data_IF_661092310658
#
_entry.id   IF_661092310658
#
_cell.length_a   1.000
_cell.length_b   1.000
_cell.length_c   1.000
_cell.angle_alpha   90.00
_cell.angle_beta   90.00
_cell.angle_gamma   90.00
#
_symmetry.space_group_name_H-M   'P 1'
#
loop_
_entity.id
_entity.type
_entity.pdbx_description
1 polymer ?
#
# COMPACT_ATOMS: atom_id res chain seq x y z
N UNK A 1 -3.94 13.50 36.32
CA UNK A 1 -4.84 12.39 36.14
C UNK A 1 -4.87 11.68 35.33
N UNK A 2 -3.89 10.34 35.38
CA UNK A 2 -2.94 9.23 35.19
C UNK A 2 -4.42 8.19 34.12
N UNK A 3 -4.45 8.28 33.16
CA UNK A 3 -4.76 7.65 32.39
C UNK A 3 -3.96 6.09 32.08
N UNK A 4 -4.50 5.39 32.48
CA UNK A 4 -4.24 3.83 32.66
C UNK A 4 -3.90 3.13 31.23
N UNK A 5 -2.32 3.19 31.52
CA UNK A 5 -1.81 1.95 30.00
C UNK A 5 -2.56 0.63 30.20
N UNK A 6 -3.30 0.42 31.03
CA UNK A 6 -3.98 -0.93 30.42
C UNK A 6 -5.24 -0.99 29.85
N UNK A 7 -5.55 0.14 29.27
CA UNK A 7 -6.57 -0.07 28.01
C UNK A 7 -6.39 0.06 26.88
N UNK A 8 -4.54 0.88 26.22
CA UNK A 8 -4.08 0.09 25.58
C UNK A 8 -3.76 -1.22 25.28
N UNK A 9 -3.18 -2.06 26.23
CA UNK A 9 -2.69 -3.45 26.32
C UNK A 9 -4.05 -4.16 26.12
N UNK A 10 -5.01 -3.70 26.64
CA UNK A 10 -6.53 -4.79 26.33
C UNK A 10 -6.89 -4.26 24.93
N UNK A 11 -6.46 -3.20 24.58
CA UNK A 11 -6.99 -2.91 22.95
C UNK A 11 -6.19 -3.72 21.92
N UNK A 12 -4.76 -3.66 22.63
CA UNK A 12 -3.96 -4.48 21.39
C UNK A 12 -3.98 -5.87 21.43
N UNK A 13 -4.62 -6.70 22.75
CA UNK A 13 -4.96 -7.72 22.91
C UNK A 13 -6.26 -8.22 22.27
N UNK A 14 -7.11 -7.96 22.39
CA UNK A 14 -8.07 -7.78 21.61
C UNK A 14 -7.68 -7.70 20.11
N UNK A 15 -7.39 -7.15 19.54
CA UNK A 15 -6.32 -7.09 18.13
C UNK A 15 -6.18 -8.54 17.84
N UNK A 16 -5.22 -8.79 18.81
CA UNK A 16 -4.44 -10.17 18.38
C UNK A 16 -5.51 -11.21 18.60
N UNK A 17 -6.41 -11.80 19.31
CA UNK A 17 -7.43 -12.64 19.47
C UNK A 17 -8.12 -12.83 17.72
N UNK A 18 -8.11 -11.50 17.34
CA UNK A 18 -8.17 -11.67 15.59
C UNK A 18 -7.67 -12.16 14.42
N UNK A 19 -6.51 -11.95 14.98
CA UNK A 19 -5.36 -13.16 14.36
C UNK A 19 -5.41 -14.20 13.60
N UNK A 20 -6.48 -14.91 14.13
CA UNK A 20 -7.36 -15.99 13.47
C UNK A 20 -6.55 -16.03 11.90
N UNK A 21 -5.98 -16.63 11.89
CA UNK A 21 -5.04 -17.12 10.01
C UNK A 21 -5.68 -16.66 8.87
N UNK A 22 -5.85 -15.69 8.89
CA UNK A 22 -6.89 -14.92 7.67
C UNK A 22 -7.11 -15.44 6.41
N UNK A 23 -7.74 -16.32 6.37
CA UNK A 23 -8.57 -17.27 5.34
C UNK A 23 -9.10 -16.54 4.69
N UNK A 24 -9.24 -16.86 3.06
CA UNK A 24 -9.78 -16.06 1.95
C UNK A 24 -10.58 -16.73 0.86
N UNK A 25 -11.30 -17.24 1.49
CA UNK A 25 -12.10 -18.48 0.44
C UNK A 25 -12.87 -17.68 -0.33
N UNK A 26 -12.64 -17.88 -1.53
CA UNK A 26 -13.75 -17.64 -2.77
C UNK A 26 -13.62 -18.29 -3.61
N UNK A 27 -15.41 -18.00 -4.35
CA UNK A 27 -15.92 -18.90 -5.16
C UNK A 27 -14.75 -19.65 -6.62
N UNK A 28 -14.42 -20.61 -6.33
CA UNK A 28 -13.52 -21.28 -7.29
C UNK A 28 -13.93 -22.52 -7.67
N UNK A 29 -12.72 -23.20 -8.47
CA UNK A 29 -12.51 -24.23 -8.85
C UNK A 29 -11.42 -25.05 -8.79
N UNK A 30 -10.75 -26.35 -8.61
CA UNK A 30 -9.92 -27.00 -8.68
C UNK A 30 -9.57 -28.37 -9.83
N UNK A 31 -8.75 -28.28 -10.73
CA UNK A 31 -9.06 -29.61 -11.54
C UNK A 31 -7.88 -30.27 -11.41
N UNK A 32 -8.26 -31.74 -11.28
CA UNK A 32 -7.48 -32.96 -11.13
C UNK A 32 -6.42 -33.61 -12.03
N UNK A 33 -5.38 -34.22 -11.66
CA UNK A 33 -4.54 -34.87 -12.24
C UNK A 33 -5.63 -35.57 -13.73
N UNK A 34 -6.58 -36.05 -13.78
CA UNK A 34 -7.78 -36.88 -14.20
C UNK A 34 -8.43 -35.86 -15.03
N UNK A 35 -8.60 -34.36 -15.05
CA UNK A 35 -8.99 -33.73 -15.56
C UNK A 35 -10.35 -33.06 -14.83
N UNK A 36 -11.08 -33.52 -14.11
CA UNK A 36 -12.03 -33.39 -13.27
C UNK A 36 -11.95 -32.18 -12.63
N UNK A 37 -12.94 -31.38 -12.99
CA UNK A 37 -13.34 -29.81 -12.31
C UNK A 37 -14.32 -30.26 -10.86
N UNK A 38 -13.59 -30.00 -9.60
CA UNK A 38 -14.37 -29.63 -8.33
C UNK A 38 -14.41 -28.76 -8.03
N UNK A 39 -15.91 -28.19 -8.04
CA UNK A 39 -16.35 -26.93 -7.50
C UNK A 39 -16.40 -26.96 -6.26
N UNK A 40 -15.82 -25.52 -5.87
CA UNK A 40 -16.13 -25.17 -4.48
C UNK A 40 -15.43 -23.85 -3.75
N UNK A 41 -14.76 -23.26 -2.83
CA UNK A 41 -13.89 -21.93 -2.69
C UNK A 41 -12.64 -22.46 -2.61
N UNK A 42 -11.97 -21.61 -2.93
CA UNK A 42 -10.34 -21.69 -3.04
C UNK A 42 -9.70 -20.48 -2.25
N UNK A 43 -9.06 -20.92 -1.29
CA UNK A 43 -8.19 -19.29 -0.50
C UNK A 43 -7.61 -18.71 -1.26
N UNK A 44 -7.76 -17.23 -1.60
CA UNK A 44 -7.17 -16.22 -2.02
C UNK A 44 -6.08 -15.37 -1.35
N UNK A 45 -4.95 -15.88 -1.68
CA UNK A 45 -3.68 -15.43 -0.91
C UNK A 45 -2.74 -14.09 -1.78
N UNK A 46 -2.03 -13.61 -1.83
CA UNK A 46 -0.62 -13.56 -2.27
C UNK A 46 -0.30 -14.50 -3.43
N UNK A 47 0.50 -13.48 -4.81
CA UNK A 47 0.95 -15.11 -5.44
C UNK A 47 2.35 -15.53 -5.39
N UNK A 48 2.98 -15.44 -4.58
CA UNK A 48 3.72 -16.38 -4.07
C UNK A 48 3.42 -17.60 -3.33
N UNK A 49 2.38 -17.33 -2.59
CA UNK A 49 1.58 -18.75 -1.86
C UNK A 49 1.02 -19.47 -2.88
N UNK A 50 0.02 -18.55 -4.13
CA UNK A 50 -0.75 -18.79 -4.92
C UNK A 50 -0.19 -20.09 -5.54
N UNK A 51 1.64 -19.68 -5.80
CA UNK A 51 2.12 -20.65 -6.99
C UNK A 51 2.30 -22.09 -6.63
N UNK A 52 2.61 -22.02 -5.23
CA UNK A 52 2.81 -23.21 -4.49
C UNK A 52 1.85 -24.06 -3.49
N UNK A 53 0.61 -23.36 -3.45
CA UNK A 53 -0.47 -24.44 -3.11
C UNK A 53 -1.68 -23.88 -3.11
N UNK A 54 -2.74 -24.45 -3.18
CA UNK A 54 -3.72 -24.44 -3.41
C UNK A 54 -4.87 -24.96 -2.19
N UNK A 55 -5.63 -24.12 -1.49
CA UNK A 55 -6.61 -24.35 -0.62
C UNK A 55 -7.63 -24.45 -0.76
N UNK A 56 -8.52 -25.56 -0.98
CA UNK A 56 -9.72 -25.81 -1.44
C UNK A 56 -10.59 -26.57 -0.37
N UNK A 57 -12.25 -26.13 -0.65
CA UNK A 57 -12.84 -26.74 0.55
C UNK A 57 -13.93 -26.46 -0.48
N UNK A 58 -14.90 -27.43 -0.01
CA UNK A 58 -15.95 -28.12 -1.37
C UNK A 58 -17.54 -27.19 -0.69
N UNK A 59 -17.16 -26.70 0.76
CA UNK A 59 -18.22 -25.88 0.97
C UNK A 59 -18.07 -25.15 1.94
N UNK A 60 -18.35 -24.12 2.52
CA UNK A 60 -17.98 -23.15 3.90
C UNK A 60 -17.71 -24.14 5.09
N UNK A 61 -18.36 -25.25 5.30
CA UNK A 61 -18.16 -25.64 6.91
C UNK A 61 -16.83 -26.91 6.42
N UNK A 62 -16.76 -27.02 5.02
CA UNK A 62 -16.25 -28.94 4.75
C UNK A 62 -14.75 -28.75 4.94
N UNK A 63 -13.79 -29.60 5.74
CA UNK A 63 -12.56 -29.63 6.00
C UNK A 63 -11.69 -28.48 4.81
N UNK A 64 -10.53 -28.15 5.30
CA UNK A 64 -9.43 -27.85 3.96
C UNK A 64 -8.70 -28.55 3.53
N UNK A 65 -8.94 -29.04 1.86
CA UNK A 65 -8.14 -29.88 1.57
C UNK A 65 -6.68 -29.09 1.03
N UNK A 66 -5.39 -29.18 1.23
CA UNK A 66 -4.35 -28.63 0.55
C UNK A 66 -3.53 -29.12 -0.50
N UNK A 67 -3.73 -28.77 -1.74
CA UNK A 67 -3.27 -29.34 -3.16
C UNK A 67 -2.18 -28.35 -3.50
N UNK A 68 -0.81 -29.19 -4.09
CA UNK A 68 0.70 -29.04 -4.25
C UNK A 68 0.55 -28.93 -5.86
N UNK A 69 1.06 -28.23 -6.90
CA UNK A 69 1.27 -28.29 -7.94
C UNK A 69 1.34 -29.54 -8.80
N UNK A 70 2.04 -30.74 -8.17
CA UNK A 70 2.13 -32.00 -8.64
C UNK A 70 0.51 -32.86 -8.60
N UNK A 71 -0.69 -32.33 -7.93
CA UNK A 71 -1.95 -33.04 -7.24
C UNK A 71 -3.01 -32.68 -8.21
N UNK A 72 -2.57 -31.54 -8.95
CA UNK A 72 -3.86 -30.61 -9.64
C UNK A 72 -3.14 -29.82 -11.41
N UNK A 73 -3.84 -30.47 -12.07
CA UNK A 73 -3.81 -29.48 -13.31
C UNK A 73 -3.42 -28.08 -13.50
N UNK A 74 -4.55 -27.58 -12.49
CA UNK A 74 -4.78 -26.39 -12.02
C UNK A 74 -5.86 -25.96 -11.43
N UNK A 75 -5.53 -24.61 -11.06
CA UNK A 75 -7.13 -24.25 -10.00
C UNK A 75 -7.51 -22.77 -10.30
N UNK A 76 -8.96 -22.52 -10.57
CA UNK A 76 -9.58 -20.96 -10.44
C UNK A 76 -10.30 -20.24 -9.76
N UNK A 77 -9.87 -18.88 -9.56
CA UNK A 77 -11.68 -18.43 -9.15
C UNK A 77 -12.48 -17.88 -10.33
N UNK A 78 -13.99 -18.49 -10.09
CA UNK A 78 -15.14 -17.77 -10.66
C UNK A 78 -14.83 -16.69 -10.83
N UNK A 79 -14.84 -15.48 -12.19
CA UNK A 79 -14.73 -14.48 -13.39
C UNK A 79 -13.32 -14.33 -13.03
N UNK A 80 -12.22 -14.68 -12.07
CA UNK A 80 -11.02 -14.09 -11.99
C UNK A 80 -9.84 -14.91 -12.21
N UNK A 81 -8.55 -14.76 -11.43
CA UNK A 81 -8.00 -15.35 -11.72
C UNK A 81 -7.58 -17.07 -11.96
N UNK A 82 -6.98 -17.46 -12.49
CA UNK A 82 -7.09 -19.19 -13.27
C UNK A 82 -5.36 -19.33 -13.20
N UNK A 83 -5.29 -20.45 -12.69
CA UNK A 83 -3.52 -20.85 -12.61
C UNK A 83 -3.85 -22.35 -12.98
N UNK A 84 -2.47 -22.75 -13.77
CA UNK A 84 -2.01 -23.93 -14.01
C UNK A 84 -0.99 -24.32 -13.68
N UNK A 85 -0.82 -25.94 -13.79
CA UNK A 85 0.51 -26.44 -13.21
C UNK A 85 1.66 -26.61 -14.62
N UNK A 86 2.55 -25.84 -14.40
CA UNK A 86 3.64 -25.91 -14.83
C UNK A 86 4.95 -26.12 -14.36
N UNK A 87 6.24 -27.16 -14.95
CA UNK A 87 7.17 -26.80 -14.64
C UNK A 87 7.77 -25.92 -15.16
N UNK A 88 8.85 -25.46 -14.29
CA UNK A 88 9.49 -24.13 -14.58
C UNK A 88 10.62 -24.55 -13.79
N UNK A 89 12.18 -23.30 -14.69
CA UNK A 89 13.12 -23.85 -13.74
C UNK A 89 13.20 -22.59 -12.84
N UNK A 90 13.72 -22.55 -11.33
CA UNK A 90 13.77 -21.50 -10.71
C UNK A 90 15.02 -21.93 -10.21
N UNK A 91 15.42 -20.52 -9.80
CA UNK A 91 17.02 -20.45 -8.92
C UNK A 91 17.03 -20.71 -7.72
N UNK A 92 17.13 -21.75 -6.89
CA UNK A 92 16.79 -22.14 -5.75
C UNK A 92 18.36 -21.08 -4.89
N UNK A 93 17.44 -20.60 -3.74
CA UNK A 93 18.57 -19.12 -3.09
C UNK A 93 18.39 -18.80 -2.08
N UNK A 94 18.09 -20.10 -1.37
CA UNK A 94 18.94 -19.81 0.47
C UNK A 94 20.24 -19.42 -0.25
N UNK A 95 20.55 -17.89 0.73
CA UNK A 95 21.33 -17.29 0.15
C UNK A 95 21.89 -18.11 2.12
N UNK A 96 22.89 -18.92 1.71
CA UNK A 96 23.54 -19.15 3.00
C UNK A 96 24.38 -18.09 3.43
N UNK A 97 24.36 -17.24 4.56
CA UNK A 97 25.68 -16.56 5.20
C UNK A 97 26.80 -17.12 4.74
N UNK A 98 27.59 -16.51 4.15
CA UNK A 98 28.96 -16.71 4.12
C UNK A 98 29.68 -17.66 2.90
N UNK A 99 28.71 -17.83 1.90
CA UNK A 99 29.72 -18.17 0.55
C UNK A 99 29.42 -17.21 -0.21
N UNK A 100 30.50 -16.96 -1.05
CA UNK A 100 30.38 -16.41 -2.23
C UNK A 100 29.33 -16.55 -3.51
N UNK A 101 28.84 -15.76 -4.47
CA UNK A 101 27.83 -15.47 -5.58
C UNK A 101 27.98 -16.91 -6.00
N UNK A 102 27.41 -18.14 -5.88
CA UNK A 102 27.53 -19.64 -6.36
C UNK A 102 26.54 -19.00 -7.52
N UNK A 103 26.87 -19.27 -8.91
CA UNK A 103 26.07 -19.19 -10.18
C UNK A 103 24.94 -19.37 -9.80
N UNK A 104 23.45 -19.09 -9.62
CA UNK A 104 22.27 -19.10 -9.31
C UNK A 104 21.85 -20.59 -10.47
N UNK A 105 22.24 -21.75 -9.74
CA UNK A 105 21.39 -23.21 -10.59
C UNK A 105 20.01 -23.45 -10.72
N UNK A 106 19.66 -23.29 -11.45
CA UNK A 106 17.75 -23.37 -11.50
C UNK A 106 17.47 -24.96 -11.77
N UNK A 107 16.76 -24.65 -10.53
CA UNK A 107 16.23 -26.62 -10.56
C UNK A 107 14.85 -26.40 -11.62
N UNK A 108 14.31 -27.57 -11.89
CA UNK A 108 13.05 -27.67 -12.34
C UNK A 108 11.94 -27.78 -11.02
N UNK A 109 10.78 -27.10 -10.84
CA UNK A 109 9.98 -26.97 -9.81
C UNK A 109 8.95 -27.10 -10.84
N UNK A 110 7.85 -28.15 -10.04
CA UNK A 110 6.33 -27.69 -10.91
C UNK A 110 6.06 -26.79 -9.73
N UNK A 111 5.19 -25.40 -10.61
CA UNK A 111 4.57 -24.72 -9.60
C UNK A 111 3.05 -24.20 -10.35
N UNK A 112 2.23 -23.46 -9.56
CA UNK A 112 1.01 -22.77 -10.31
C UNK A 112 1.18 -21.75 -10.97
N UNK A 113 0.99 -21.46 -12.48
CA UNK A 113 1.53 -19.95 -13.25
C UNK A 113 0.27 -19.63 -13.11
N UNK A 114 0.08 -17.85 -13.02
CA UNK A 114 -0.90 -17.73 -13.63
C UNK A 114 -1.12 -17.16 -14.94
N UNK A 115 -2.02 -17.84 -15.52
CA UNK A 115 -2.92 -17.44 -16.60
C UNK A 115 -3.33 -16.12 -16.80
N UNK A 116 -2.30 -14.98 -17.40
CA UNK A 116 -2.49 -13.60 -17.83
C UNK A 116 -3.22 -13.40 -19.05
N UNK A 117 -2.83 -14.03 -19.83
CA UNK A 117 -3.82 -13.75 -21.57
C UNK A 117 -3.42 -15.96 -21.96
N UNK A 118 -5.48 -16.18 -22.02
CA UNK A 118 -5.10 -17.74 -22.90
C UNK A 118 -5.50 -17.00 -23.88
N UNK A 119 -4.75 -17.84 -25.51
CA UNK A 119 -4.99 -18.03 -26.84
C UNK A 119 -4.05 -18.52 -27.66
N UNK A 120 -3.89 -18.49 -28.64
CA UNK A 120 -2.74 -18.83 -29.57
C UNK A 120 -1.53 -18.94 -29.21
N UNK A 121 -1.17 -18.02 -28.73
CA UNK A 121 -0.03 -17.84 -27.52
C UNK A 121 -0.74 -17.15 -26.12
N UNK A 122 -0.32 -18.49 -25.15
CA UNK A 122 -0.71 -18.15 -23.93
C UNK A 122 0.54 -17.57 -23.02
N UNK A 123 0.21 -16.25 -22.07
CA UNK A 123 1.32 -15.60 -21.32
C UNK A 123 0.68 -16.12 -19.52
N UNK A 124 2.03 -16.45 -19.13
CA UNK A 124 2.31 -17.37 -18.31
C UNK A 124 2.38 -16.09 -16.72
N UNK A 125 2.47 -16.48 -15.94
CA UNK A 125 2.77 -15.60 -14.62
C UNK A 125 3.27 -16.16 -13.52
N UNK A 126 4.51 -15.89 -12.66
CA UNK A 126 4.76 -16.70 -11.56
C UNK A 126 5.56 -15.50 -10.95
N UNK A 127 5.57 -15.34 -9.17
CA UNK A 127 5.86 -14.59 -8.26
C UNK A 127 7.08 -15.99 -7.80
N UNK A 128 8.26 -15.82 -7.68
CA UNK A 128 8.73 -16.78 -6.88
C UNK A 128 8.96 -16.44 -5.52
N UNK A 129 9.97 -17.07 -4.67
CA UNK A 129 10.32 -16.94 -3.29
C UNK A 129 10.77 -15.44 -2.61
N UNK A 130 11.90 -15.33 -3.51
CA UNK A 130 12.56 -14.23 -3.64
C UNK A 130 11.83 -12.83 -3.91
N UNK A 131 10.83 -12.74 -4.29
CA UNK A 131 9.48 -11.73 -4.90
C UNK A 131 10.33 -11.17 -6.41
N UNK A 132 11.15 -12.19 -6.92
CA UNK A 132 11.07 -11.56 -8.70
C UNK A 132 9.97 -12.17 -9.68
N UNK A 133 9.68 -11.59 -10.55
CA UNK A 133 8.67 -11.61 -11.43
C UNK A 133 9.28 -12.64 -12.70
N UNK A 134 8.56 -13.38 -13.19
CA UNK A 134 8.56 -14.08 -14.63
C UNK A 134 7.48 -14.71 -15.00
N UNK A 135 7.82 -14.53 -16.26
CA UNK A 135 6.72 -14.49 -17.54
C UNK A 135 7.53 -15.74 -18.04
N UNK A 136 6.33 -16.37 -18.83
CA UNK A 136 6.44 -17.42 -19.57
C UNK A 136 5.64 -17.23 -20.57
N UNK A 137 5.94 -17.82 -21.67
CA UNK A 137 5.10 -17.70 -22.83
C UNK A 137 4.98 -18.74 -23.77
N UNK A 138 4.02 -19.82 -24.07
CA UNK A 138 3.41 -20.71 -24.19
C UNK A 138 2.73 -20.77 -25.87
N UNK A 139 3.47 -21.18 -26.65
CA UNK A 139 2.89 -21.41 -27.89
C UNK A 139 2.55 -22.72 -28.57
N UNK A 140 1.96 -23.49 -29.52
CA UNK A 140 1.92 -24.69 -29.92
C UNK A 140 2.76 -25.32 -30.60
N UNK A 141 3.13 -26.27 -30.01
CA UNK A 141 4.12 -27.27 -30.62
C UNK A 141 6.10 -26.64 -30.16
N UNK A 142 5.87 -25.64 -29.19
CA UNK A 142 7.43 -25.43 -28.22
C UNK A 142 7.00 -25.67 -27.13
N UNK A 143 8.31 -25.87 -26.46
CA UNK A 143 8.59 -26.17 -24.87
C UNK A 143 7.88 -24.66 -24.11
N UNK A 144 7.24 -24.48 -22.43
CA UNK A 144 7.10 -23.93 -22.69
C UNK A 144 8.35 -22.62 -22.09
N UNK A 145 8.17 -21.16 -22.31
CA UNK A 145 9.62 -20.47 -22.91
C UNK A 145 9.37 -19.71 -21.94
N UNK A 146 10.97 -19.02 -20.77
CA UNK A 146 10.73 -17.64 -19.81
C UNK A 146 11.08 -16.65 -20.95
N UNK A 147 10.54 -15.70 -20.61
CA UNK A 147 11.09 -14.21 -20.95
C UNK A 147 12.24 -13.51 -19.98
N UNK A 148 13.42 -13.55 -20.64
CA UNK A 148 14.11 -13.15 -19.29
C UNK A 148 14.40 -12.01 -19.59
N UNK A 149 14.67 -10.99 -18.52
CA UNK A 149 15.64 -9.96 -18.85
C UNK A 149 17.13 -9.58 -17.78
N UNK A 150 17.87 -9.63 -17.76
CA UNK A 150 19.01 -9.55 -17.11
C UNK A 150 19.66 -7.99 -17.19
N UNK A 151 20.06 -7.54 -15.74
CA UNK A 151 20.74 -6.45 -16.17
C UNK A 151 22.81 -6.81 -15.79
N UNK A 152 23.20 -6.99 -16.71
CA UNK A 152 24.97 -7.18 -17.30
C UNK A 152 25.22 -5.47 -16.85
N UNK A 153 27.02 -5.41 -16.36
CA UNK A 153 27.87 -4.88 -16.19
C UNK A 153 27.93 -4.68 -17.41
N UNK A 154 28.12 -3.09 -18.72
CA UNK A 154 28.92 -2.76 -19.38
C UNK A 154 29.92 -2.12 -19.47
N UNK A 155 31.16 -2.09 -19.66
CA UNK A 155 32.49 -1.40 -19.64
C UNK A 155 32.39 -0.24 -20.20
N UNK A 156 32.49 0.65 -20.94
CA UNK A 156 32.58 1.78 -21.98
C UNK A 156 33.82 2.62 -21.97
N UNK A 157 34.74 2.84 -22.21
CA UNK A 157 35.76 4.08 -22.04
C UNK A 157 35.92 3.88 -20.83
N UNK A 158 36.26 3.00 -19.94
CA UNK A 158 36.42 2.81 -18.68
C UNK A 158 35.14 3.02 -17.46
N UNK A 159 34.31 3.91 -18.17
CA UNK A 159 33.23 3.56 -17.13
C UNK A 159 32.16 2.83 -17.41
N UNK A 160 31.71 2.12 -16.16
CA UNK A 160 31.11 1.10 -15.59
C UNK A 160 29.60 1.36 -15.92
N UNK A 161 28.83 0.63 -17.01
CA UNK A 161 27.41 1.10 -17.18
C UNK A 161 26.35 -0.20 -16.78
N UNK A 162 25.20 -0.07 -16.27
CA UNK A 162 24.11 -1.52 -16.03
C UNK A 162 23.01 -1.43 -17.41
N UNK A 163 23.52 -2.09 -18.17
CA UNK A 163 22.50 -2.43 -19.42
C UNK A 163 21.87 -3.52 -18.93
N UNK A 164 20.57 -3.45 -19.25
CA UNK A 164 19.34 -4.27 -18.96
C UNK A 164 19.16 -5.22 -20.70
N UNK A 165 19.13 -6.70 -20.66
CA UNK A 165 19.42 -7.08 -21.75
C UNK A 165 17.91 -7.44 -22.57
N UNK A 166 18.03 -7.77 -23.61
CA UNK A 166 16.83 -8.10 -24.66
C UNK A 166 16.64 -9.06 -25.22
N UNK A 167 16.72 -10.46 -24.41
CA UNK A 167 16.50 -11.87 -24.20
C UNK A 167 15.08 -11.84 -25.00
N UNK A 168 14.48 -11.26 -24.04
CA UNK A 168 12.94 -11.60 -23.94
C UNK A 168 12.70 -11.43 -25.27
N UNK A 169 12.79 -9.89 -25.84
CA UNK A 169 12.82 -9.42 -27.14
C UNK A 169 12.67 -10.37 -28.52
N UNK A 170 13.90 -11.28 -28.26
CA UNK A 170 14.08 -12.13 -28.92
C UNK A 170 13.38 -13.34 -29.14
N UNK A 171 12.92 -13.83 -27.94
CA UNK A 171 12.20 -15.09 -27.37
C UNK A 171 10.54 -14.41 -28.34
N UNK A 172 10.16 -13.65 -27.87
CA UNK A 172 8.93 -12.74 -28.40
C UNK A 172 9.05 -12.83 -30.14
N UNK A 173 10.54 -12.53 -30.45
CA UNK A 173 10.35 -12.27 -32.23
C UNK A 173 10.02 -13.53 -32.63
N UNK A 174 10.74 -14.49 -32.05
CA UNK A 174 11.06 -15.91 -32.71
C UNK A 174 9.29 -16.56 -32.75
N UNK A 175 8.82 -16.21 -31.28
CA UNK A 175 7.61 -17.00 -31.23
C UNK A 175 6.31 -16.28 -32.31
N UNK A 176 5.97 -15.45 -32.50
CA UNK A 176 5.54 -14.15 -32.83
C UNK A 176 5.77 -14.14 -34.71
N UNK A 177 6.57 -15.02 -35.45
CA UNK A 177 7.17 -15.00 -36.95
C UNK A 177 5.95 -14.95 -37.72
N UNK A 178 4.81 -15.78 -37.36
CA UNK A 178 3.53 -15.78 -38.04
C UNK A 178 2.69 -14.56 -38.32
N UNK A 179 3.12 -13.38 -37.47
CA UNK A 179 2.36 -12.29 -37.22
C UNK A 179 3.84 -11.19 -37.42
N UNK A 180 4.12 -10.55 -38.67
CA UNK A 180 5.27 -9.92 -39.15
C UNK A 180 4.70 -7.95 -38.47
N UNK A 181 3.42 -8.12 -38.51
CA UNK A 181 2.61 -6.58 -38.34
C UNK A 181 2.85 -6.06 -36.24
N UNK A 182 3.55 -7.27 -35.42
CA UNK A 182 3.95 -7.35 -34.29
C UNK A 182 5.21 -6.91 -33.97
N UNK A 183 6.02 -7.35 -35.12
CA UNK A 183 7.57 -6.97 -34.68
C UNK A 183 7.79 -5.53 -34.23
N UNK A 184 7.71 -3.83 -34.92
CA UNK A 184 8.25 -3.44 -34.31
C UNK A 184 7.43 -2.91 -32.95
N UNK A 185 6.31 -3.06 -32.51
CA UNK A 185 6.09 -3.00 -31.86
C UNK A 185 6.71 -3.82 -30.35
N UNK A 186 7.82 -5.16 -30.63
CA UNK A 186 8.79 -5.93 -29.60
C UNK A 186 9.71 -5.12 -29.45
N UNK A 187 10.59 -4.49 -30.44
CA UNK A 187 11.55 -3.52 -30.37
C UNK A 187 11.86 -2.54 -29.05
N UNK A 188 10.41 -2.03 -28.77
CA UNK A 188 10.04 -0.72 -27.88
C UNK A 188 9.52 -1.54 -26.41
N UNK A 189 9.34 -2.88 -26.70
CA UNK A 189 8.13 -3.08 -25.72
C UNK A 189 9.34 -3.05 -23.97
N UNK A 190 8.64 -2.84 -22.66
CA UNK A 190 9.27 -2.69 -21.56
C UNK A 190 9.22 -4.32 -21.41
N UNK A 191 10.06 -5.05 -20.48
CA UNK A 191 9.47 -6.12 -19.25
C UNK A 191 9.12 -5.49 -18.06
N UNK A 192 7.68 -5.55 -18.85
CA UNK A 192 6.78 -5.37 -17.72
C UNK A 192 5.49 -6.24 -18.03
N UNK A 193 4.45 -6.15 -17.34
CA UNK A 193 2.82 -7.19 -17.26
C UNK A 193 2.15 -6.70 -18.39
N UNK A 194 2.38 -5.37 -18.31
CA UNK A 194 1.31 -4.92 -19.18
C UNK A 194 1.89 -4.29 -20.40
N UNK A 195 3.24 -4.66 -21.08
CA UNK A 195 3.86 -4.44 -22.31
C UNK A 195 3.83 -5.92 -22.69
N UNK A 196 4.25 -6.88 -22.28
CA UNK A 196 3.77 -8.55 -22.54
C UNK A 196 2.62 -8.73 -22.97
N UNK A 197 1.50 -8.35 -21.90
CA UNK A 197 -0.07 -8.50 -22.58
C UNK A 197 0.10 -7.92 -23.97
N UNK A 198 -0.04 -6.80 -24.31
CA UNK A 198 -0.04 -6.30 -25.50
C UNK A 198 0.78 -6.86 -26.63
N UNK A 199 2.04 -7.05 -26.03
CA UNK A 199 2.31 -7.62 -27.56
C UNK A 199 1.82 -9.21 -27.72
N UNK A 200 1.32 -10.10 -26.80
CA UNK A 200 0.58 -11.01 -27.27
C UNK A 200 -0.75 -11.16 -27.13
N UNK A 201 -1.63 -10.41 -27.13
CA UNK A 201 -2.97 -9.92 -27.40
C UNK A 201 -2.69 -9.49 -28.80
N UNK A 202 -2.29 -8.66 -28.92
CA UNK A 202 -2.26 -8.41 -30.71
C UNK A 202 -1.42 -9.26 -31.42
N UNK A 203 -0.39 -10.27 -31.08
CA UNK A 203 -0.04 -11.50 -31.93
C UNK A 203 -1.31 -12.58 -32.20
N UNK A 204 -1.99 -12.78 -30.75
CA UNK A 204 -3.50 -13.60 -30.72
C UNK A 204 -4.56 -12.87 -32.13
N UNK A 205 -4.85 -11.94 -31.57
CA UNK A 205 -5.48 -10.82 -32.32
C UNK A 205 -5.42 -11.36 -34.02
N UNK A 206 -3.47 -10.92 -34.38
CA UNK A 206 -3.39 -11.15 -35.86
C UNK A 206 -3.61 -12.51 -36.79
N UNK A 207 -3.07 -13.41 -35.52
CA UNK A 207 -3.51 -14.58 -36.52
C UNK A 207 -4.83 -15.32 -36.33
N UNK A 208 -5.69 -14.63 -35.92
CA UNK A 208 -7.46 -14.65 -35.74
C UNK A 208 -7.83 -15.92 -34.61
N UNK A 209 -6.86 -15.50 -33.55
CA UNK A 209 -7.15 -15.91 -32.17
C UNK A 209 -8.14 -15.06 -31.52
N UNK A 210 -9.05 -15.67 -30.29
CA UNK A 210 -9.49 -15.17 -29.17
C UNK A 210 -8.63 -14.94 -28.44
N UNK A 211 -8.19 -13.89 -27.91
CA UNK A 211 -7.44 -13.72 -26.53
C UNK A 211 -8.43 -13.15 -25.45
N UNK A 212 -8.11 -14.54 -25.10
CA UNK A 212 -8.80 -14.41 -23.30
C UNK A 212 -8.02 -13.55 -22.53
N UNK A 213 -8.26 -12.73 -21.49
CA UNK A 213 -7.58 -12.24 -20.34
C UNK A 213 -8.64 -12.48 -19.00
N UNK A 214 -7.91 -13.36 -18.04
CA UNK A 214 -9.15 -13.34 -16.90
C UNK A 214 -8.97 -12.27 -16.08
N UNK A 215 -10.43 -11.39 -15.42
CA UNK A 215 -10.46 -10.51 -15.18
C UNK A 215 -9.63 -9.74 -14.44
N UNK A 216 -8.44 -10.60 -13.88
CA UNK A 216 -7.39 -9.66 -12.67
C UNK A 216 -6.21 -9.45 -13.56
N UNK A 217 -6.11 -9.54 -14.41
CA UNK A 217 -4.94 -9.71 -15.73
C UNK A 217 -4.81 -8.12 -16.20
N UNK A 218 -6.13 -7.33 -16.21
CA UNK A 218 -6.44 -6.27 -16.01
C UNK A 218 -6.29 -5.07 -15.40
N UNK A 219 -5.76 -5.53 -13.75
CA UNK A 219 -6.11 -4.72 -13.00
C UNK A 219 -4.97 -3.54 -13.07
N UNK A 220 -5.60 -1.82 -13.37
CA UNK A 220 -4.72 -0.93 -13.22
C UNK A 220 -4.76 -0.61 -11.47
N UNK A 221 -3.86 0.16 -11.08
CA UNK A 221 -3.70 0.61 -9.36
C UNK A 221 -4.89 1.94 -9.68
N UNK A 222 -5.73 1.71 -8.95
CA UNK A 222 -6.85 2.33 -8.34
C UNK A 222 -6.46 3.87 -7.36
N UNK A 223 -6.86 5.03 -7.82
CA UNK A 223 -7.07 5.91 -7.20
C UNK A 223 -8.15 6.59 -6.60
N UNK A 224 -9.26 6.73 -5.22
CA UNK A 224 -10.13 6.82 -5.43
C UNK A 224 -10.04 8.56 -4.43
N UNK A 225 -10.90 9.17 -5.18
CA UNK A 225 -10.53 10.90 -4.41
C UNK A 225 -11.85 10.94 -3.60
N UNK A 226 -11.55 11.34 -2.09
CA UNK A 226 -12.59 11.84 -1.46
C UNK A 226 -12.64 13.22 -0.86
N UNK A 227 -13.73 13.51 -0.22
CA UNK A 227 -13.79 14.55 0.44
C UNK A 227 -13.70 14.13 2.11
N UNK A 228 -12.95 15.01 2.83
CA UNK A 228 -13.01 14.99 4.32
C UNK A 228 -13.95 16.29 5.30
N UNK A 229 -14.22 15.79 6.13
CA UNK A 229 -14.51 16.83 6.79
C UNK A 229 -14.80 16.45 8.57
N UNK A 230 -14.38 17.35 8.90
CA UNK A 230 -14.29 16.75 10.09
C UNK A 230 -14.25 17.90 11.73
N UNK A 231 -13.88 18.14 12.91
CA UNK A 231 -13.63 18.52 13.60
C UNK A 231 -12.08 17.83 14.42
N UNK A 232 -11.47 19.14 14.96
CA UNK A 232 -10.38 18.64 15.80
C UNK A 232 -10.06 19.48 16.75
N UNK A 233 -9.70 19.09 17.83
CA UNK A 233 -9.15 19.38 18.97
C UNK A 233 -7.91 19.03 19.75
N UNK A 234 -7.19 20.19 19.57
CA UNK A 234 -5.24 19.95 19.76
C UNK A 234 -5.16 21.20 21.08
N UNK A 235 -3.84 20.44 21.76
CA UNK A 235 -3.22 20.90 23.05
C UNK A 235 -1.86 21.18 22.08
N UNK A 236 -1.25 22.57 22.76
CA UNK A 236 -0.10 23.07 22.29
C UNK A 236 0.98 23.00 23.94
N UNK A 237 1.95 22.68 23.66
CA UNK A 237 2.49 22.74 24.86
C UNK A 237 3.84 23.31 24.39
N UNK A 238 4.10 24.60 25.41
CA UNK A 238 5.22 25.60 25.19
C UNK A 238 6.16 25.18 25.79
N UNK A 239 8.23 24.95 25.81
CA UNK A 239 8.59 24.33 26.91
C UNK A 239 9.52 25.83 26.75
N UNK A 240 9.49 26.44 27.97
CA UNK A 240 10.50 27.66 27.96
C UNK A 240 11.69 26.88 28.82
N UNK A 241 12.54 28.15 28.72
CA UNK A 241 14.00 27.71 29.19
C UNK A 241 14.04 28.11 30.90
N UNK A 242 14.52 27.33 31.96
CA UNK A 242 15.03 25.88 32.28
C UNK A 242 13.65 25.48 33.07
N UNK A 243 12.38 24.65 32.87
CA UNK A 243 11.51 23.83 33.42
C UNK A 243 10.37 24.54 33.36
N UNK A 244 9.95 25.69 32.67
CA UNK A 244 8.66 26.08 32.60
C UNK A 244 7.87 25.96 31.37
N UNK A 245 6.94 25.21 31.67
CA UNK A 245 5.57 24.53 30.99
C UNK A 245 4.68 25.74 30.56
N UNK A 246 4.37 26.05 29.39
CA UNK A 246 3.01 26.72 29.40
C UNK A 246 2.40 25.86 28.42
N UNK A 247 1.06 25.56 28.78
CA UNK A 247 -0.07 24.45 27.83
C UNK A 247 -1.37 25.09 27.44
N UNK A 248 -1.69 25.11 26.42
CA UNK A 248 -2.95 25.65 26.04
C UNK A 248 -3.73 24.75 25.39
N UNK A 249 -5.08 24.72 25.06
CA UNK A 249 -5.76 23.85 24.57
C UNK A 249 -6.56 24.65 23.69
N UNK A 250 -6.96 24.48 22.73
CA UNK A 250 -7.47 24.87 21.63
C UNK A 250 -9.16 24.62 21.80
N UNK A 251 -10.25 25.11 21.17
CA UNK A 251 -11.64 24.92 20.95
C UNK A 251 -11.55 23.98 19.93
N UNK A 252 -12.54 23.33 20.20
CA UNK A 252 -13.13 22.76 18.89
C UNK A 252 -13.32 22.98 17.21
N UNK A 253 -12.80 22.67 16.78
CA UNK A 253 -12.24 23.67 15.58
C UNK A 253 -12.87 22.71 13.78
N UNK A 254 -12.97 22.96 12.60
CA UNK A 254 -13.50 22.45 11.52
C UNK A 254 -12.55 21.95 11.16
N UNK A 255 -12.97 20.92 10.38
CA UNK A 255 -11.67 20.66 9.56
C UNK A 255 -11.88 20.18 8.13
N UNK A 256 -11.63 20.76 7.05
CA UNK A 256 -12.09 20.61 6.05
C UNK A 256 -10.66 19.74 4.86
N UNK A 257 -10.84 19.16 3.65
CA UNK A 257 -10.03 18.32 2.93
C UNK A 257 -10.40 17.24 2.10
N UNK A 258 -9.26 17.24 1.41
CA UNK A 258 -9.60 16.49 0.21
C UNK A 258 -8.61 15.26 -0.02
N UNK A 259 -8.85 14.00 0.09
CA UNK A 259 -7.85 12.88 0.45
C UNK A 259 -8.34 11.66 -1.75
N UNK A 260 -6.79 11.24 -1.75
CA UNK A 260 -6.33 10.38 -2.94
C UNK A 260 -6.29 8.86 -1.95
N UNK A 261 -7.07 7.73 -2.35
CA UNK A 261 -6.70 6.56 -1.57
C UNK A 261 -6.14 5.82 -2.73
N UNK A 262 -4.97 5.10 -2.25
CA UNK A 262 -4.26 4.38 -3.84
C UNK A 262 -4.19 3.02 -2.98
N UNK A 263 -5.15 2.47 -4.22
CA UNK A 263 -4.84 0.85 -3.75
C UNK A 263 -4.19 0.22 -4.93
N UNK A 264 -2.81 -0.24 -4.08
CA UNK A 264 -2.05 -0.69 -5.16
C UNK A 264 -2.09 -2.34 -5.43
N UNK A 265 -2.39 -2.72 -6.75
CA UNK A 265 -2.10 -3.61 -7.38
C UNK A 265 -1.42 -4.98 -6.66
N UNK A 266 -1.52 -6.14 -6.84
CA UNK A 266 -0.54 -7.28 -6.45
C UNK A 266 -0.16 -7.20 -4.92
N UNK A 267 -1.06 -6.13 -4.42
CA UNK A 267 -0.66 -6.20 -2.50
C UNK A 267 -2.17 -6.61 -2.22
N UNK A 268 -2.17 -7.29 -0.74
CA UNK A 268 -3.40 -7.44 -0.33
C UNK A 268 -4.23 -6.46 -0.27
N UNK A 269 -5.67 -6.92 -0.42
CA UNK A 269 -6.81 -6.14 -0.71
C UNK A 269 -7.47 -5.45 1.01
N UNK A 270 -6.64 -5.55 1.50
CA UNK A 270 -7.12 -4.86 2.76
C UNK A 270 -5.81 -3.45 3.16
N UNK A 271 -4.50 -3.59 2.67
CA UNK A 271 -3.84 -2.77 2.51
C UNK A 271 -3.92 -1.68 1.29
N UNK A 272 -3.94 -0.37 1.62
CA UNK A 272 -3.94 0.82 1.29
C UNK A 272 -2.95 2.00 1.54
N UNK A 273 -2.42 2.86 0.69
CA UNK A 273 -2.06 4.27 1.31
C UNK A 273 -3.42 5.49 0.89
N UNK A 274 -2.85 5.85 1.60
CA UNK A 274 -3.60 7.08 1.64
C UNK A 274 -2.86 8.56 2.00
N UNK A 275 -3.10 9.60 0.79
CA UNK A 275 -2.44 10.59 1.00
C UNK A 275 -3.78 12.27 0.98
N UNK A 276 -3.73 13.14 1.97
CA UNK A 276 -4.96 13.35 2.34
C UNK A 276 -4.02 15.56 1.70
N UNK A 277 -4.76 16.24 2.14
CA UNK A 277 -4.40 18.04 2.14
C UNK A 277 -5.99 18.71 3.10
N UNK A 278 -5.77 18.70 4.17
CA UNK A 278 -6.51 19.35 4.88
C UNK A 278 -6.13 20.87 5.50
N UNK A 279 -7.35 21.76 5.17
CA UNK A 279 -7.26 22.94 6.17
C UNK A 279 -7.50 23.15 7.54
N UNK A 280 -6.70 23.87 8.28
CA UNK A 280 -7.45 23.80 9.83
C UNK A 280 -6.64 25.28 10.20
N UNK A 281 -7.47 25.77 11.31
CA UNK A 281 -7.09 26.80 11.62
C UNK A 281 -7.23 26.70 13.40
N UNK A 282 -6.00 27.06 14.16
CA UNK A 282 -6.13 26.76 15.49
C UNK A 282 -5.65 27.89 16.33
N UNK A 283 -6.48 28.00 17.47
CA UNK A 283 -6.27 29.23 18.49
C UNK A 283 -5.95 28.62 19.68
N UNK A 284 -4.82 29.39 20.60
CA UNK A 284 -4.95 28.78 21.82
C UNK A 284 -4.09 30.53 22.86
N UNK A 285 -4.76 29.85 23.65
CA UNK A 285 -4.07 30.50 25.21
C UNK A 285 -3.23 29.98 25.67
N UNK A 286 -2.22 30.45 26.07
CA UNK A 286 -1.37 29.39 27.50
C UNK A 286 -1.24 30.40 28.49
N UNK A 287 -1.04 29.59 29.73
CA UNK A 287 0.10 30.95 31.23
C UNK A 287 1.10 30.41 31.92
N UNK A 288 1.74 30.67 32.15
CA UNK A 288 3.30 30.15 32.92
C UNK A 288 3.63 31.28 33.88
N UNK A 289 4.00 30.55 35.15
CA UNK A 289 4.54 31.56 36.39
C UNK A 289 5.98 31.34 36.07
N UNK A 290 6.83 32.70 36.03
CA UNK A 290 7.97 32.26 36.40
C UNK A 290 8.54 32.15 38.03
N UNK A 291 9.94 31.32 37.85
CA UNK A 291 10.35 31.73 39.30
C UNK A 291 10.35 32.93 39.93
N UNK A 292 10.61 33.97 39.25
CA UNK A 292 10.93 35.56 39.91
C UNK A 292 9.17 35.90 40.19
N UNK A 293 8.20 35.13 40.12
CA UNK A 293 6.62 35.27 40.48
C UNK A 293 6.17 35.85 39.09
N UNK A 294 6.38 36.58 38.56
CA UNK A 294 5.87 36.73 37.17
C UNK A 294 5.57 36.04 36.26
N UNK A 295 3.87 36.51 36.05
CA UNK A 295 2.87 35.68 34.83
C UNK A 295 3.87 35.95 33.46
N UNK A 296 3.93 34.86 32.59
CA UNK A 296 3.69 35.04 31.34
C UNK A 296 2.50 34.33 30.58
N UNK A 297 2.41 35.04 29.69
CA UNK A 297 0.71 34.65 28.79
C UNK A 297 1.01 34.33 27.67
N UNK A 298 0.69 33.70 26.79
CA UNK A 298 0.75 32.98 25.23
C UNK A 298 -0.28 33.78 24.38
N UNK A 299 -0.48 33.76 23.49
CA UNK A 299 -1.27 33.82 22.53
C UNK A 299 -0.65 33.52 20.95
N UNK A 300 -1.54 32.43 20.58
CA UNK A 300 -0.69 31.32 19.31
C UNK A 300 -1.95 31.26 18.31
N UNK A 301 -1.90 31.73 17.50
CA UNK A 301 -3.11 31.60 16.15
C UNK A 301 -1.79 30.56 15.07
N UNK A 302 -2.56 29.77 14.69
CA UNK A 302 -1.97 28.82 13.80
C UNK A 302 -3.22 28.79 12.55
N UNK A 303 -2.85 28.63 11.19
CA UNK A 303 -3.89 28.41 10.25
C UNK A 303 -2.73 27.72 9.04
N UNK A 304 -2.85 26.42 9.17
CA UNK A 304 -2.41 25.31 8.02
C UNK A 304 -2.59 24.53 7.26
N UNK A 305 -2.31 24.34 5.92
CA UNK A 305 -2.35 23.04 5.21
C UNK A 305 -1.59 21.60 5.61
N UNK A 306 -2.49 20.88 6.20
CA UNK A 306 -2.01 19.39 6.83
C UNK A 306 -2.12 18.68 5.59
N UNK A 307 -0.71 17.97 5.53
CA UNK A 307 -0.30 16.72 4.35
C UNK A 307 -0.39 15.23 4.61
N UNK A 308 -1.46 14.57 5.78
CA UNK A 308 -0.74 13.41 6.20
C UNK A 308 -0.83 12.23 4.84
N UNK A 309 0.24 11.21 5.36
CA UNK A 309 0.23 10.14 4.29
C UNK A 309 0.25 8.74 5.47
N UNK A 310 -0.85 8.22 5.29
CA UNK A 310 -1.11 7.04 5.93
C UNK A 310 -1.24 5.26 4.96
N UNK A 311 -0.56 4.36 5.59
CA UNK A 311 -0.72 3.25 5.71
C UNK A 311 -2.06 2.71 6.25
N UNK A 312 -2.96 2.55 5.83
CA UNK A 312 -4.19 1.64 6.40
C UNK A 312 -4.83 0.35 6.11
N UNK A 313 -5.26 -0.18 7.00
CA UNK A 313 -5.24 -1.74 7.00
C UNK A 313 -6.66 -1.88 7.29
N UNK A 314 -7.59 -2.48 6.60
CA UNK A 314 -9.25 -2.33 6.71
C UNK A 314 -9.48 -4.26 6.47
N UNK A 315 -10.23 -4.44 7.58
CA UNK A 315 -10.71 -5.78 7.49
C UNK A 315 -10.96 -6.23 6.51
N UNK A 316 -11.18 -7.12 5.81
CA UNK A 316 -11.86 -7.79 5.08
C UNK A 316 -13.08 -8.26 4.37
N UNK A 317 -13.70 -8.39 5.75
CA UNK A 317 -15.34 -8.95 6.03
C UNK A 317 -16.02 -7.85 6.57
N UNK A 318 -17.77 -7.91 6.03
CA UNK A 318 -18.57 -6.94 6.48
C UNK A 318 -19.08 -6.00 5.37
N UNK A 319 -20.18 -5.52 5.61
CA UNK A 319 -20.63 -4.35 4.67
C UNK A 319 -19.91 -3.25 5.80
N UNK A 320 -19.65 -2.98 6.80
CA UNK A 320 -18.89 -2.11 7.41
C UNK A 320 -17.66 -2.93 8.04
N UNK A 321 -16.39 -2.06 7.76
CA UNK A 321 -15.08 -2.85 7.92
C UNK A 321 -14.51 -1.90 9.08
N UNK A 322 -14.65 -2.61 10.06
CA UNK A 322 -12.65 -1.72 10.92
C UNK A 322 -11.68 -1.50 10.07
N UNK A 323 -10.85 -0.56 10.11
CA UNK A 323 -9.62 0.29 9.89
C UNK A 323 -8.82 0.41 10.97
N UNK A 324 -7.63 0.32 10.52
CA UNK A 324 -6.38 0.94 11.55
C UNK A 324 -5.41 1.56 10.45
N UNK A 325 -5.04 2.62 11.24
CA UNK A 325 -3.64 3.53 10.30
C UNK A 325 -2.95 3.59 11.00
N UNK A 326 -1.50 4.24 10.39
CA UNK A 326 -0.69 4.71 10.87
C UNK A 326 0.05 5.80 9.85
N UNK A 327 1.04 6.61 10.23
CA UNK A 327 1.24 7.77 9.15
C UNK A 327 2.04 8.63 9.73
N UNK A 328 2.49 9.67 8.93
CA UNK A 328 3.42 11.15 8.98
C UNK A 328 3.02 12.11 8.34
N UNK A 329 2.69 13.20 8.96
CA UNK A 329 1.67 14.44 8.41
C UNK A 329 2.89 15.64 8.51
N UNK A 330 2.95 16.12 7.27
CA UNK A 330 3.77 17.58 7.38
C UNK A 330 2.80 18.57 7.31
N UNK A 331 2.65 19.37 8.01
CA UNK A 331 1.79 20.98 7.89
C UNK A 331 2.89 22.21 7.14
N UNK A 332 2.13 22.76 6.35
CA UNK A 332 2.35 23.90 5.95
C UNK A 332 1.93 25.16 6.48
N UNK A 333 2.26 26.30 7.46
CA UNK A 333 1.73 27.13 8.26
C UNK A 333 1.62 28.34 7.09
N UNK A 334 -0.09 28.89 6.84
CA UNK A 334 -0.13 29.61 6.21
C UNK A 334 -0.12 31.21 6.82
N UNK A 335 -0.58 30.99 8.09
CA UNK A 335 -0.52 32.09 9.41
C UNK A 335 -0.05 31.31 10.37
N UNK A 336 1.36 31.70 11.01
CA UNK A 336 1.75 31.40 12.44
C UNK A 336 2.03 32.87 13.18
N UNK A 337 1.22 33.13 14.14
CA UNK A 337 1.72 34.41 15.10
C UNK A 337 1.56 33.67 16.74
N UNK A 338 2.59 33.81 17.15
CA UNK A 338 3.05 33.75 18.66
C UNK A 338 3.69 34.59 19.35
N UNK A 339 2.23 35.42 19.53
CA UNK A 339 2.36 36.54 20.66
C UNK A 339 2.73 36.63 22.37
N UNK A 340 3.44 37.07 22.98
CA UNK A 340 4.05 36.93 23.92
C UNK A 340 3.82 38.26 25.11
N UNK A 341 3.26 37.89 26.64
CA UNK A 341 2.71 39.14 27.50
C UNK A 341 3.71 39.11 28.58
N UNK A 342 4.34 40.09 29.45
CA UNK A 342 4.95 39.79 31.24
C UNK A 342 3.93 40.59 31.54
N UNK A 343 3.33 40.18 32.52
CA UNK A 343 2.41 41.11 33.86
C UNK A 343 2.87 41.93 34.45
N UNK A 344 4.22 42.50 34.09
CA UNK A 344 4.69 44.18 34.68
C UNK A 344 4.02 44.98 34.30
N UNK A 345 3.23 45.84 34.54
CA UNK A 345 3.16 46.88 33.55
C UNK A 345 2.62 47.31 32.06
N UNK A 346 1.88 48.53 31.24
CA UNK A 346 1.37 48.01 30.16
C UNK A 346 2.59 47.69 28.90
N UNK A 347 3.01 45.86 29.11
CA UNK A 347 4.05 45.84 28.19
C UNK A 347 3.07 45.16 26.90
N UNK A 348 3.35 45.72 25.79
CA UNK A 348 2.31 45.43 24.55
C UNK A 348 2.93 43.62 24.23
N UNK A 349 1.70 42.72 23.93
CA UNK A 349 1.87 41.82 22.79
C UNK A 349 3.41 41.71 22.34
N UNK A 350 4.59 40.91 22.53
CA UNK A 350 5.90 40.73 21.73
C UNK A 350 5.70 39.77 20.73
N UNK A 351 5.93 40.01 19.12
CA UNK A 351 5.93 38.33 18.79
C UNK A 351 6.88 37.61 18.96
N UNK A 352 6.61 36.49 19.33
CA UNK A 352 7.79 34.94 19.47
C UNK A 352 9.23 34.86 18.20
N UNK A 353 10.33 34.77 18.42
CA UNK A 353 11.29 35.27 17.54
C UNK A 353 10.94 34.04 16.88
N UNK A 354 11.26 33.95 15.46
CA UNK A 354 11.59 32.33 14.64
C UNK A 354 10.61 31.46 14.50
N UNK A 355 9.15 31.76 14.40
CA UNK A 355 8.20 30.55 13.56
C UNK A 355 9.11 30.07 12.42
N UNK A 356 8.51 28.86 12.68
CA UNK A 356 9.02 28.18 11.35
C UNK A 356 7.49 27.87 10.55
N UNK A 357 7.96 27.65 8.86
CA UNK A 357 6.67 27.45 8.38
C UNK A 357 6.50 26.20 8.03
N UNK A 358 7.22 25.27 8.25
CA UNK A 358 6.87 23.79 8.44
C UNK A 358 6.75 23.00 9.83
N UNK A 359 5.92 22.35 9.97
CA UNK A 359 5.50 21.07 10.83
C UNK A 359 5.89 19.94 10.41
N UNK A 360 5.74 18.83 11.32
CA UNK A 360 6.15 17.33 11.05
C UNK A 360 5.29 16.49 12.30
N UNK A 361 4.91 15.55 11.86
CA UNK A 361 4.22 14.93 12.93
C UNK A 361 4.24 13.29 12.70
N UNK A 362 3.99 12.16 13.57
CA UNK A 362 3.65 10.98 13.36
C UNK A 362 2.11 11.20 14.00
N UNK A 363 0.76 10.32 13.47
CA UNK A 363 -0.22 9.81 13.58
C UNK A 363 -0.55 8.20 13.74
N UNK A 364 -1.03 8.26 14.34
CA UNK A 364 -2.23 6.74 14.08
C UNK A 364 -3.90 7.12 13.97
N UNK A 365 -4.56 6.02 13.85
CA UNK A 365 -5.84 6.66 13.99
C UNK A 365 -6.90 4.87 13.62
N UNK A 366 -7.71 4.90 13.98
CA UNK A 366 -8.88 3.97 13.97
C UNK A 366 -10.12 4.60 13.47
N UNK A 367 -10.87 3.53 12.74
CA UNK A 367 -12.05 4.03 12.08
C UNK A 367 -13.07 3.03 11.73
N UNK A 368 -14.30 2.90 10.98
CA UNK A 368 -15.08 2.07 10.20
C UNK A 368 -15.37 2.64 9.00
N UNK A 369 -15.17 1.85 7.51
CA UNK A 369 -15.54 2.39 6.03
C UNK A 369 -16.52 1.31 6.18
N UNK A 370 -17.78 2.30 4.83
CA UNK A 370 -18.05 1.08 4.10
C UNK A 370 -18.01 0.41 3.31
N UNK A 371 -17.83 -1.01 2.96
CA UNK A 371 -17.56 -1.63 1.70
C UNK A 371 -19.28 -1.61 0.62
N UNK A 372 -19.19 -1.14 -0.32
CA UNK A 372 -20.05 -0.69 -1.06
C UNK A 372 -19.28 -1.10 -2.21
N UNK A 373 -19.74 -2.40 -2.83
CA UNK A 373 -19.44 -3.07 -4.24
C UNK A 373 -19.21 -2.33 -5.90
N UNK A 374 -20.56 -1.25 -5.40
CA UNK A 374 -20.46 -0.33 -6.90
C UNK A 374 -20.77 0.90 -6.65
N UNK A 375 -20.44 1.55 -4.97
CA UNK A 375 -20.83 2.41 -4.70
C UNK A 375 -19.87 3.23 -3.76
N UNK A 376 -20.09 4.50 -3.49
CA UNK A 376 -19.03 5.71 -2.66
C UNK A 376 -19.05 4.97 -1.35
N UNK A 377 -18.14 4.68 -0.61
CA UNK A 377 -17.42 5.08 0.38
C UNK A 377 -17.89 5.99 1.48
N UNK A 378 -18.21 5.38 2.65
CA UNK A 378 -18.21 6.45 3.84
C UNK A 378 -17.34 5.92 5.30
N UNK A 379 -17.20 6.63 5.24
CA UNK A 379 -16.10 6.75 6.69
C UNK A 379 -16.07 7.25 7.87
N UNK A 380 -15.49 6.89 8.95
CA UNK A 380 -15.54 7.74 10.13
C UNK A 380 -14.47 7.33 10.68
N UNK A 381 -13.56 8.31 11.24
CA UNK A 381 -12.08 7.90 11.70
C UNK A 381 -11.97 8.76 13.23
N UNK A 382 -11.43 8.44 14.04
CA UNK A 382 -10.73 8.75 15.20
C UNK A 382 -9.70 8.40 15.15
N UNK A 383 -8.70 9.96 15.07
CA UNK A 383 -7.25 10.12 15.09
C UNK A 383 -6.66 10.89 15.63
N UNK A 384 -5.08 10.41 16.27
CA UNK A 384 -4.41 11.21 17.00
C UNK A 384 -3.25 11.57 16.63
N UNK A 385 -2.49 12.56 16.50
CA UNK A 385 -1.32 13.30 15.81
C UNK A 385 -0.65 13.81 16.72
N UNK A 386 0.48 14.18 17.11
CA UNK A 386 1.85 14.44 18.01
C UNK A 386 2.86 14.83 16.51
N UNK A 387 2.86 16.37 16.51
CA UNK A 387 4.20 16.94 15.92
C UNK A 387 5.12 17.40 16.64
N UNK A 388 6.14 18.06 16.17
CA UNK A 388 6.82 18.89 16.87
C UNK A 388 6.89 20.43 16.91
N UNK A 389 5.67 21.00 16.63
CA UNK A 389 5.06 22.27 16.44
C UNK A 389 5.47 23.34 15.67
N UNK A 390 5.65 23.99 16.05
CA UNK A 390 6.13 25.82 15.03
C UNK A 390 6.83 26.76 15.75
N UNK A 391 7.53 26.72 16.44
CA UNK A 391 8.85 27.26 16.99
C UNK A 391 9.98 26.79 16.81
N UNK A 392 11.45 27.49 16.53
CA UNK A 392 12.95 26.51 16.48
C UNK A 392 13.66 27.85 17.04
N UNK A 393 13.75 27.95 18.51
CA UNK A 393 14.44 28.80 18.57
C UNK A 393 15.04 28.19 20.08
N UNK A 394 16.62 28.33 20.40
CA UNK A 394 17.73 27.72 21.10
C UNK A 394 16.68 27.83 22.97
N UNK A 395 15.67 28.91 22.99
CA UNK A 395 14.79 28.97 24.33
C UNK A 395 13.38 28.64 24.59
N UNK A 396 12.48 28.29 23.53
CA UNK A 396 11.57 28.05 23.38
C UNK A 396 10.99 26.88 22.24
N UNK A 397 10.96 25.74 22.73
CA UNK A 397 10.37 24.57 21.82
C UNK A 397 8.77 24.77 21.84
N UNK A 398 8.34 23.87 20.72
CA UNK A 398 6.37 23.69 21.08
C UNK A 398 6.08 22.36 20.17
N UNK A 399 5.33 21.72 20.77
CA UNK A 399 4.66 20.48 20.21
C UNK A 399 3.33 20.84 20.45
N UNK A 400 2.65 20.20 19.05
CA UNK A 400 1.58 20.26 19.25
C UNK A 400 0.72 18.56 19.60
N UNK A 401 -0.32 18.15 20.16
CA UNK A 401 -0.96 17.35 19.88
C UNK A 401 -2.65 17.23 19.70
N UNK A 402 -2.99 16.40 18.50
CA UNK A 402 -4.30 16.88 17.81
C UNK A 402 -4.97 15.22 17.80
N UNK A 403 -6.51 15.86 18.27
CA UNK A 403 -7.28 14.62 18.16
C UNK A 403 -8.19 15.17 17.40
N UNK A 404 -8.85 14.45 15.95
CA UNK A 404 -9.58 14.88 15.15
C UNK A 404 -10.81 13.59 14.99
N UNK A 405 -11.85 13.72 14.98
CA UNK A 405 -13.27 13.26 14.26
C UNK A 405 -13.07 13.60 13.29
N UNK A 406 -13.07 12.55 11.79
CA UNK A 406 -13.31 12.93 10.54
C UNK A 406 -14.38 12.28 9.95
N UNK A 407 -15.07 12.63 9.09
CA UNK A 407 -15.72 11.62 8.35
C UNK A 407 -15.09 11.73 6.67
N UNK A 408 -15.10 10.71 5.67
CA UNK A 408 -14.74 10.59 4.28
C UNK A 408 -15.95 10.31 3.74
N UNK A 409 -15.63 10.65 2.45
CA UNK A 409 -16.82 10.18 1.54
C UNK A 409 -15.83 10.12 -0.36
N UNK A 410 -15.95 8.73 -0.42
CA UNK A 410 -15.65 8.53 -1.55
C UNK A 410 -15.80 9.69 -2.67
N UNK A 411 -15.40 10.14 -3.57
CA UNK A 411 -16.25 10.97 -4.78
C UNK A 411 -16.44 10.07 -5.68
N UNK A 412 -15.34 9.04 -6.00
CA UNK A 412 -15.24 8.24 -7.49
C UNK A 412 -15.50 6.66 -7.12
N UNK A 413 -15.87 5.95 -7.64
CA UNK A 413 -16.23 4.94 -7.63
C UNK A 413 -14.92 3.68 -7.81
#
# INVERSE_FOLDING_TARGET
MYLKQPVLLGALLLGAAFAQAQTNFRPGYVVTLAGDTLKGEVDSRGAQRNARLSRFRTAKSAPVTEYRPQQLRGYGFTDDRVYQTETVLLSDSVRREGLPDLKEEAFPRASFLEVIVQGPASLLYLRDERSKDHYYLRTPGRPLQELIQTTQEVVRNGVTYWQKSDEFRRVLAAATQQCPAVQPAITTVRYDQAGLIRIVRAYNECVGGVSVAPAAASRKNHVRLGLVLGAERSQLVLDDYPDLQAKGTSSVQPVVGLAANLYPTGASRTLSARVEALYEKQSYRAETRLSTGTMRNYRVTLESIRLPITIRYTYPKGAVRPVVYAGYAFGLFLTNTAEVQGSYGWNPWLFANNPRDLEQGIMVGAGLTTARAAGRNLAVDLRYERSDGFLDATALGSRVNRVYLLLSYDLTK
#
